data_IF_867801487991
#
_entry.id   IF_867801487991
#
_cell.length_a   1.000
_cell.length_b   1.000
_cell.length_c   1.000
_cell.angle_alpha   90.00
_cell.angle_beta   90.00
_cell.angle_gamma   90.00
#
_symmetry.space_group_name_H-M   'P 1'
#
loop_
_entity.id
_entity.type
_entity.pdbx_description
1 polymer ?
#
# COMPACT_ATOMS: atom_id res chain seq x y z
N UNK A 1 -10.91 10.10 38.65
CA UNK A 1 -10.27 10.79 38.11
C UNK A 1 -9.01 10.17 37.25
N UNK A 2 -9.83 10.31 35.70
CA UNK A 2 -9.06 9.62 34.43
C UNK A 2 -7.79 10.12 35.02
N UNK A 3 -6.59 9.61 34.84
CA UNK A 3 -4.98 9.53 34.83
C UNK A 3 -4.73 10.34 33.45
N UNK A 4 -4.26 11.67 34.01
CA UNK A 4 -4.05 12.72 33.82
C UNK A 4 -2.44 12.57 33.00
N UNK A 5 -1.70 11.40 33.09
CA UNK A 5 -0.32 11.06 32.60
C UNK A 5 0.02 9.47 32.08
N UNK A 6 0.91 9.77 31.11
CA UNK A 6 1.20 9.20 29.57
C UNK A 6 3.27 9.05 30.43
N UNK A 7 3.36 7.54 30.41
CA UNK A 7 4.61 7.47 30.70
C UNK A 7 4.79 7.01 29.21
N UNK A 8 6.58 7.83 29.28
CA UNK A 8 6.91 7.70 27.90
C UNK A 8 8.14 7.56 28.07
N UNK A 9 8.91 6.52 26.94
CA UNK A 9 9.53 5.61 27.08
C UNK A 9 11.10 6.13 26.13
N UNK A 10 12.15 5.76 26.16
CA UNK A 10 13.23 6.27 25.88
C UNK A 10 12.97 5.90 24.52
N UNK A 11 12.71 7.24 23.87
CA UNK A 11 13.07 7.13 22.13
C UNK A 11 11.55 7.45 21.87
N UNK A 12 10.82 7.97 22.20
CA UNK A 12 9.62 8.66 22.25
C UNK A 12 9.24 10.22 22.95
N UNK A 13 8.65 10.93 22.15
CA UNK A 13 8.41 12.50 22.22
C UNK A 13 6.91 12.59 22.51
N UNK A 14 7.03 13.33 23.64
CA UNK A 14 5.60 13.39 23.73
C UNK A 14 5.03 14.71 22.93
N UNK A 15 4.43 15.09 22.12
CA UNK A 15 4.17 16.39 21.14
C UNK A 15 2.82 16.72 21.80
N UNK A 16 2.74 17.59 23.10
CA UNK A 16 1.58 18.10 23.54
C UNK A 16 1.06 19.59 22.77
N UNK A 17 0.03 19.72 22.73
CA UNK A 17 -0.58 20.81 21.96
C UNK A 17 -0.53 20.67 20.49
N UNK A 18 -0.84 19.26 19.48
CA UNK A 18 -1.07 19.52 18.52
C UNK A 18 -2.21 19.86 18.38
N UNK A 19 -2.51 20.81 17.69
CA UNK A 19 -4.25 21.32 17.25
C UNK A 19 -4.39 20.80 15.61
N UNK A 20 -5.07 19.59 15.76
CA UNK A 20 -5.38 19.26 14.98
C UNK A 20 -6.32 20.24 13.97
N UNK A 21 -5.47 20.85 13.26
CA UNK A 21 -6.90 21.66 11.90
C UNK A 21 -7.68 20.95 11.35
N UNK A 22 -8.80 21.89 11.31
CA UNK A 22 -10.35 21.70 10.74
C UNK A 22 -10.00 21.07 9.57
N UNK A 23 -10.25 19.68 9.78
CA UNK A 23 -9.99 18.89 8.48
C UNK A 23 -9.03 17.65 8.59
N UNK A 24 -8.03 17.55 9.91
CA UNK A 24 -7.14 17.03 9.89
C UNK A 24 -7.37 15.67 9.96
N UNK A 25 -6.62 14.91 9.23
CA UNK A 25 -7.41 12.88 9.88
C UNK A 25 -6.10 11.83 10.39
N UNK A 26 -6.09 11.36 10.77
CA UNK A 26 -5.36 10.73 11.64
C UNK A 26 -5.35 9.88 10.82
N UNK A 27 -4.01 9.22 9.90
CA UNK A 27 -4.17 7.55 9.34
C UNK A 27 -3.00 6.87 9.96
N UNK A 28 -3.87 5.49 10.57
CA UNK A 28 -2.98 4.63 10.65
C UNK A 28 -2.25 4.17 9.48
N UNK A 29 -0.67 3.73 10.04
CA UNK A 29 0.07 3.21 8.36
C UNK A 29 0.51 1.99 8.72
N UNK A 30 0.65 1.12 7.77
CA UNK A 30 1.04 0.03 7.76
C UNK A 30 1.96 -0.99 9.07
N UNK A 31 1.42 -1.93 9.30
CA UNK A 31 2.27 -2.81 10.17
C UNK A 31 3.24 -3.68 9.63
N UNK A 32 4.54 -2.85 10.35
CA UNK A 32 5.62 -3.74 9.69
C UNK A 32 6.19 -5.05 10.14
N UNK A 33 4.87 -5.81 11.36
CA UNK A 33 5.02 -6.90 11.53
C UNK A 33 4.66 -7.72 10.43
N UNK A 34 3.93 -7.53 9.39
CA UNK A 34 3.62 -7.90 8.21
C UNK A 34 4.07 -8.19 6.97
N UNK A 35 5.77 -7.44 7.17
CA UNK A 35 6.42 -7.06 6.01
C UNK A 35 7.18 -8.79 5.94
N UNK A 36 7.14 -8.87 4.35
CA UNK A 36 7.59 -10.33 3.92
C UNK A 36 9.21 -10.15 4.58
N UNK A 37 10.04 -11.00 5.22
CA UNK A 37 10.80 -10.91 5.60
C UNK A 37 12.04 -11.72 4.21
N UNK A 38 13.16 -10.57 4.02
CA UNK A 38 14.00 -10.99 2.52
C UNK A 38 13.10 -10.98 1.07
N UNK A 39 12.16 -9.87 1.11
CA UNK A 39 11.34 -9.65 -0.03
C UNK A 39 11.34 -8.00 0.47
N UNK A 40 11.99 -7.32 -0.77
CA UNK A 40 11.53 -5.93 -0.96
C UNK A 40 10.44 -5.68 -1.76
N UNK A 41 9.49 -4.85 -1.48
CA UNK A 41 8.50 -4.37 -2.42
C UNK A 41 9.32 -3.12 -3.49
N UNK A 42 9.32 -3.47 -4.55
CA UNK A 42 9.95 -2.62 -5.49
C UNK A 42 8.97 -1.77 -6.51
N UNK A 43 7.81 -2.08 -6.48
CA UNK A 43 6.85 -1.44 -7.58
C UNK A 43 5.37 -1.58 -7.61
N UNK A 44 4.78 -1.12 -7.95
CA UNK A 44 3.40 -1.32 -8.01
C UNK A 44 2.38 -0.65 -9.01
N UNK A 45 1.41 -1.06 -9.91
CA UNK A 45 0.57 -0.90 -11.05
C UNK A 45 -0.74 -1.25 -10.02
N UNK A 46 -1.08 0.06 -9.61
CA UNK A 46 -2.57 -0.29 -9.22
C UNK A 46 -3.34 1.11 -9.49
N UNK A 47 -4.68 0.63 -9.93
CA UNK A 47 -5.68 1.37 -9.94
C UNK A 47 -6.79 1.73 -8.84
N UNK A 48 -7.35 2.51 -8.67
CA UNK A 48 -8.86 2.51 -7.20
C UNK A 48 -9.53 3.34 -8.61
N UNK A 49 -10.90 2.28 -9.26
CA UNK A 49 -11.89 2.76 -9.37
C UNK A 49 -13.30 2.75 -8.46
N UNK A 50 -13.71 4.11 -8.25
CA UNK A 50 -14.54 4.26 -7.17
C UNK A 50 -14.07 3.66 -5.71
N UNK A 51 -12.86 3.63 -5.53
CA UNK A 51 -12.58 3.61 -4.30
C UNK A 51 -12.12 1.58 -4.17
N UNK A 52 -12.48 0.89 -5.22
CA UNK A 52 -12.09 -0.56 -5.40
C UNK A 52 -10.49 -0.52 -5.96
N UNK A 53 -9.13 -1.26 -4.87
CA UNK A 53 -8.39 -1.25 -6.32
C UNK A 53 -8.27 -2.80 -7.21
N UNK A 54 -7.64 -2.08 -8.19
CA UNK A 54 -7.43 -3.82 -8.74
C UNK A 54 -6.01 -3.04 -9.58
N UNK A 55 -4.85 -4.11 -9.59
CA UNK A 55 -3.83 -4.54 -10.38
C UNK A 55 -2.41 -5.57 -9.71
N UNK A 56 -2.04 -4.85 -9.55
CA UNK A 56 -0.45 -5.48 -9.01
C UNK A 56 0.07 -4.81 -8.02
N UNK A 57 1.32 -5.90 -6.92
CA UNK A 57 2.49 -5.38 -6.48
C UNK A 57 3.61 -6.22 -7.14
N UNK A 58 4.74 -5.78 -7.15
CA UNK A 58 6.12 -6.55 -7.45
C UNK A 58 6.92 -6.19 -6.61
N UNK A 59 7.07 -7.77 -5.82
CA UNK A 59 8.45 -7.78 -4.92
C UNK A 59 9.20 -8.60 -5.43
N UNK A 60 10.41 -8.47 -4.84
CA UNK A 60 11.68 -8.66 -5.38
C UNK A 60 12.66 -9.63 -4.46
N UNK A 61 12.83 -10.32 -4.14
CA UNK A 61 13.61 -11.27 -3.36
C UNK A 61 14.71 -11.03 -2.63
N UNK A 62 15.42 -10.44 -2.22
CA UNK A 62 16.58 -10.01 -1.74
C UNK A 62 18.03 -10.71 -2.30
N UNK A 63 18.12 -11.62 -1.92
CA UNK A 63 18.64 -12.87 -1.75
C UNK A 63 19.29 -13.48 -3.30
N UNK A 64 18.40 -13.48 -4.47
CA UNK A 64 18.34 -14.31 -6.05
C UNK A 64 17.73 -13.26 -6.69
N UNK A 65 17.13 -12.49 -5.80
CA UNK A 65 16.64 -11.05 -7.56
C UNK A 65 15.55 -11.80 -7.98
N UNK A 66 14.63 -12.90 -7.78
CA UNK A 66 13.34 -13.50 -8.00
C UNK A 66 12.14 -12.27 -8.10
N UNK A 67 11.33 -12.05 -8.54
CA UNK A 67 10.49 -11.43 -8.97
C UNK A 67 8.90 -12.28 -8.20
N UNK A 68 8.52 -11.78 -7.10
CA UNK A 68 6.56 -12.54 -7.19
C UNK A 68 6.13 -11.26 -7.56
N UNK A 69 5.02 -11.09 -8.18
CA UNK A 69 4.01 -10.48 -8.62
C UNK A 69 2.76 -10.94 -7.56
N UNK A 70 2.11 -9.86 -6.69
CA UNK A 70 0.91 -10.34 -6.35
C UNK A 70 -0.29 -9.62 -6.73
N UNK A 71 -1.21 -9.98 -7.66
CA UNK A 71 -2.56 -9.56 -7.96
C UNK A 71 -3.45 -9.13 -6.97
N UNK A 72 -3.99 -7.42 -7.02
CA UNK A 72 -4.78 -6.96 -6.39
C UNK A 72 -6.19 -7.06 -6.77
N UNK A 73 -7.12 -7.79 -6.38
CA UNK A 73 -8.34 -7.98 -7.22
C UNK A 73 -9.35 -7.67 -6.24
N UNK A 74 -10.40 -7.08 -6.45
CA UNK A 74 -11.53 -6.92 -5.66
C UNK A 74 -12.54 -7.59 -6.57
N UNK A 75 -13.53 -8.07 -5.46
CA UNK A 75 -14.44 -8.95 -5.82
C UNK A 75 -15.72 -8.18 -5.42
N UNK A 76 -16.62 -7.54 -6.64
CA UNK A 76 -17.71 -6.66 -6.06
C UNK A 76 -19.15 -7.75 -5.58
N UNK A 77 -19.05 -8.67 -5.86
CA UNK A 77 -20.75 -9.44 -5.34
C UNK A 77 -20.36 -10.00 -3.66
N UNK A 78 -19.19 -9.67 -3.43
CA UNK A 78 -18.63 -10.64 -1.98
C UNK A 78 -18.02 -9.15 -1.22
N UNK A 79 -17.61 -8.28 -1.94
CA UNK A 79 -16.84 -7.08 -1.20
C UNK A 79 -15.59 -7.51 -0.66
N UNK A 80 -14.97 -8.56 -1.40
CA UNK A 80 -13.56 -9.20 -0.83
C UNK A 80 -12.29 -8.61 -1.81
N UNK A 81 -11.52 -8.49 -0.94
CA UNK A 81 -10.09 -8.37 -2.02
C UNK A 81 -9.52 -10.16 -1.70
N UNK A 82 -8.72 -10.57 -3.11
CA UNK A 82 -8.28 -11.47 -3.23
C UNK A 82 -6.49 -11.09 -4.03
N UNK A 83 -5.54 -12.32 -3.44
CA UNK A 83 -4.07 -11.93 -4.00
C UNK A 83 -3.29 -12.71 -4.50
N UNK A 84 -3.80 -12.77 -5.67
CA UNK A 84 -3.32 -14.39 -6.26
C UNK A 84 -1.61 -14.05 -6.95
N UNK A 85 -0.97 -14.95 -6.29
CA UNK A 85 0.14 -14.83 -7.24
C UNK A 85 0.28 -15.02 -8.44
N UNK A 86 1.12 -14.04 -9.04
CA UNK A 86 1.19 -14.04 -10.99
C UNK A 86 2.31 -14.16 -11.29
N UNK A 87 2.60 -14.58 -12.51
CA UNK A 87 3.65 -14.94 -13.32
C UNK A 87 4.54 -13.51 -13.15
N UNK A 88 5.72 -13.55 -13.20
CA UNK A 88 6.43 -12.29 -12.99
C UNK A 88 6.32 -11.24 -14.32
N UNK A 89 5.78 -12.03 -15.32
CA UNK A 89 5.54 -11.13 -16.95
C UNK A 89 4.79 -11.36 -17.37
N UNK A 90 3.60 -12.26 -17.14
CA UNK A 90 2.34 -12.77 -17.88
C UNK A 90 0.93 -12.51 -17.14
N UNK A 91 0.01 -12.65 -17.61
CA UNK A 91 -1.28 -12.53 -16.37
C UNK A 91 -1.47 -14.10 -16.05
N UNK A 92 -1.16 -14.92 -15.50
CA UNK A 92 -1.23 -16.33 -15.40
C UNK A 92 -0.72 -16.46 -14.12
N UNK A 93 -1.82 -17.05 -13.44
CA UNK A 93 -1.13 -17.77 -11.72
C UNK A 93 -0.88 -18.76 -11.89
N UNK A 94 0.92 -18.31 -11.89
CA UNK A 94 2.23 -19.34 -11.65
C UNK A 94 3.05 -18.48 -11.11
N UNK A 95 3.69 -19.03 -10.21
CA UNK A 95 4.94 -18.61 -9.42
C UNK A 95 5.84 -19.69 -9.51
N UNK A 96 7.47 -19.31 -9.35
CA UNK A 96 8.45 -19.80 -9.39
C UNK A 96 9.13 -19.64 -7.92
N UNK A 97 7.96 -19.39 -6.68
CA UNK A 97 7.85 -19.11 -5.46
C UNK A 97 7.50 -20.71 -4.88
N UNK A 98 8.08 -20.72 -3.48
CA UNK A 98 7.59 -22.17 -2.99
C UNK A 98 6.09 -21.58 -2.25
N UNK A 99 4.82 -22.00 -1.75
CA UNK A 99 4.05 -21.74 -1.32
C UNK A 99 4.38 -20.78 0.00
N UNK A 100 5.10 -21.21 0.99
CA UNK A 100 5.69 -20.29 2.14
C UNK A 100 6.04 -18.63 1.97
N UNK A 101 7.14 -19.04 0.55
CA UNK A 101 7.26 -17.47 0.00
C UNK A 101 6.28 -16.53 -0.71
N UNK A 102 5.26 -17.60 -0.90
CA UNK A 102 3.87 -16.60 -1.47
C UNK A 102 2.97 -16.27 -0.62
N UNK A 103 2.78 -17.20 0.71
CA UNK A 103 1.99 -16.75 1.78
C UNK A 103 2.14 -15.49 2.49
N UNK A 104 3.84 -15.30 2.46
CA UNK A 104 4.60 -14.33 3.36
C UNK A 104 4.07 -13.11 2.31
N UNK A 105 4.76 -13.28 1.27
CA UNK A 105 4.17 -12.14 0.49
C UNK A 105 3.12 -11.55 0.26
N UNK A 106 1.86 -12.55 -0.01
CA UNK A 106 0.53 -12.11 -0.01
C UNK A 106 0.49 -11.49 1.09
N UNK A 107 0.99 -11.75 2.72
CA UNK A 107 0.26 -11.33 3.72
C UNK A 107 0.54 -9.54 3.76
N UNK A 108 2.22 -9.92 3.35
CA UNK A 108 2.17 -7.93 2.89
C UNK A 108 1.92 -7.58 2.47
N UNK A 109 1.37 -7.53 1.15
CA UNK A 109 0.83 -7.19 0.43
C UNK A 109 -0.50 -6.90 0.67
N UNK A 110 -1.35 -8.11 1.34
CA UNK A 110 -2.84 -7.64 2.27
C UNK A 110 -2.46 -6.54 2.75
N UNK A 111 -2.02 -6.65 3.75
CA UNK A 111 -1.71 -5.47 4.99
C UNK A 111 -1.33 -3.79 4.26
N UNK A 112 -0.98 -4.14 3.27
CA UNK A 112 -0.88 -2.56 2.66
C UNK A 112 -1.93 -1.95 1.91
N UNK A 113 -2.21 -3.34 1.75
CA UNK A 113 -3.56 -2.80 0.47
C UNK A 113 -5.04 -2.39 0.98
N UNK A 114 -4.83 -3.30 2.49
CA UNK A 114 -5.96 -3.25 3.78
C UNK A 114 -5.92 -1.87 4.08
N UNK A 115 -4.22 -1.07 4.52
CA UNK A 115 -4.76 0.26 4.66
C UNK A 115 -4.70 1.27 3.66
N UNK A 116 -4.59 1.08 2.97
CA UNK A 116 -4.89 2.24 1.61
C UNK A 116 -6.33 1.71 0.94
N UNK A 117 -6.90 1.15 1.33
CA UNK A 117 -8.70 0.70 1.19
C UNK A 117 -9.12 1.64 2.42
N UNK A 118 -8.11 1.80 3.03
CA UNK A 118 -9.19 2.24 4.67
C UNK A 118 -9.01 3.50 4.98
N UNK A 119 -7.74 3.92 4.13
CA UNK A 119 -7.40 5.41 4.57
C UNK A 119 -8.13 6.43 3.34
N UNK A 120 -8.29 5.57 2.02
CA UNK A 120 -9.01 6.32 0.51
C UNK A 120 -10.29 6.38 1.33
N UNK A 121 -11.06 5.02 2.01
CA UNK A 121 -12.45 5.40 2.13
C UNK A 121 -12.76 6.78 3.23
N UNK A 122 -11.40 6.80 4.41
CA UNK A 122 -11.33 7.87 5.45
C UNK A 122 -11.47 9.33 4.88
N UNK A 123 -10.93 9.51 4.26
CA UNK A 123 -10.59 10.66 3.18
C UNK A 123 -12.22 11.41 2.38
N UNK A 124 -12.44 10.02 1.22
CA UNK A 124 -13.78 10.27 0.78
C UNK A 124 -13.10 10.42 -1.02
N UNK A 125 -13.26 9.81 -1.70
CA UNK A 125 -12.98 9.89 -2.71
C UNK A 125 -12.97 11.33 -4.08
N UNK A 126 -13.81 12.64 -3.24
CA UNK A 126 -13.74 13.45 -3.74
C UNK A 126 -12.48 14.70 -2.65
N UNK A 127 -11.83 14.46 -2.43
CA UNK A 127 -10.54 15.39 -1.28
C UNK A 127 -9.34 14.55 -1.60
N UNK A 128 -9.31 14.19 -3.07
CA UNK A 128 -7.74 14.10 -3.23
C UNK A 128 -7.14 14.94 -4.06
N UNK A 129 -5.69 15.88 -3.06
CA UNK A 129 -4.95 16.68 -3.55
C UNK A 129 -4.00 15.75 -3.68
N UNK A 130 -2.59 16.09 -4.71
CA UNK A 130 -1.78 15.02 -4.92
C UNK A 130 -0.81 15.31 -3.39
N UNK A 131 -0.69 16.44 -2.60
CA UNK A 131 -0.33 15.52 -1.17
C UNK A 131 -1.13 14.97 -0.62
N UNK A 132 -2.08 15.14 -0.33
CA UNK A 132 -3.09 14.03 -0.05
C UNK A 132 -3.01 12.80 -0.39
N UNK A 133 -2.77 12.12 -1.84
CA UNK A 133 -2.79 11.26 -2.58
C UNK A 133 -0.84 10.65 -2.53
N UNK A 134 0.05 11.26 -2.08
CA UNK A 134 1.56 10.52 -1.51
C UNK A 134 1.34 10.38 0.29
N UNK A 135 0.42 11.19 0.86
CA UNK A 135 0.28 10.89 2.61
C UNK A 135 -0.40 9.10 2.59
N UNK A 136 -1.48 9.28 1.88
CA UNK A 136 -2.09 7.64 1.58
C UNK A 136 -1.17 6.64 1.40
N UNK A 137 -0.13 7.06 0.28
CA UNK A 137 1.02 6.15 -0.31
C UNK A 137 2.14 5.51 0.86
N UNK A 138 2.28 6.78 1.47
CA UNK A 138 3.71 6.56 2.32
C UNK A 138 2.65 5.68 3.63
N UNK A 139 1.47 6.16 4.05
CA UNK A 139 0.85 5.56 5.23
C UNK A 139 0.31 4.49 4.85
N UNK A 140 -0.02 3.69 3.61
CA UNK A 140 0.06 2.05 2.83
C UNK A 140 1.06 1.38 3.37
N UNK A 141 2.45 2.03 3.75
CA UNK A 141 3.85 1.73 3.19
C UNK A 141 4.46 1.17 1.66
N UNK A 142 3.18 1.52 0.77
CA UNK A 142 3.76 1.57 -0.77
C UNK A 142 5.11 2.64 -0.55
N UNK A 143 5.41 3.66 -0.44
CA UNK A 143 6.86 4.43 -0.14
C UNK A 143 7.63 4.39 -1.72
N UNK A 144 6.25 4.57 -2.46
CA UNK A 144 6.83 3.94 -4.25
C UNK A 144 6.70 5.79 -5.03
N UNK A 145 7.38 6.29 -5.44
CA UNK A 145 7.80 7.40 -6.37
C UNK A 145 6.66 7.78 -7.42
N UNK A 146 5.39 8.26 -7.76
CA UNK A 146 4.80 8.58 -8.86
C UNK A 146 6.59 8.44 -10.30
N UNK A 147 5.49 7.70 -11.17
CA UNK A 147 6.39 7.73 -12.55
C UNK A 147 5.87 9.11 -13.17
N UNK A 148 6.71 10.28 -13.36
CA UNK A 148 5.80 10.94 -14.04
C UNK A 148 5.29 11.03 -15.61
N UNK A 149 3.90 10.69 -15.70
CA UNK A 149 3.33 10.62 -17.23
C UNK A 149 4.58 11.43 -18.33
N UNK A 150 5.06 10.53 -19.11
CA UNK A 150 5.73 11.32 -19.95
C UNK A 150 5.19 12.84 -20.67
N UNK A 151 5.62 13.43 -20.89
CA UNK A 151 4.85 14.46 -21.65
C UNK A 151 4.56 14.08 -22.94
N UNK A 152 3.21 13.62 -23.79
CA UNK A 152 2.67 13.81 -24.81
C UNK A 152 3.73 13.73 -26.09
N UNK A 153 4.36 13.47 -26.28
CA UNK A 153 5.17 14.14 -27.55
C UNK A 153 4.40 14.28 -28.60
N UNK A 154 4.17 16.00 -28.88
CA UNK A 154 3.54 16.23 -29.44
C UNK A 154 3.60 16.04 -31.23
N UNK A 155 2.34 14.75 -31.17
CA UNK A 155 2.44 14.20 -32.39
C UNK A 155 1.30 15.23 -33.34
N UNK A 156 2.09 16.28 -34.05
CA UNK A 156 1.44 17.02 -34.83
C UNK A 156 2.88 17.52 -35.84
N UNK A 157 2.68 17.20 -37.06
CA UNK A 157 3.47 16.53 -38.18
C UNK A 157 3.25 18.19 -39.16
#
# INVERSE_FOLDING_TARGET
MQELYAEVHDGQALVPGLKMGVGALVVQRWDPAYAASGWTLYGADLTLDMGHPFGALFYRNDEDGRVLRVGVQWHPPVQRLDFPALHPSKPELSSDCSEHEVDAVVLDARSRIGVLVATNALIGSWVATTESEDAILDASGLGLQRIAEAPEADADA
#
